data_IF_117082434317
#
_entry.id   IF_117082434317
#
_cell.length_a   1.000
_cell.length_b   1.000
_cell.length_c   1.000
_cell.angle_alpha   90.00
_cell.angle_beta   90.00
_cell.angle_gamma   90.00
#
_symmetry.space_group_name_H-M   'P 1'
#
loop_
_entity.id
_entity.type
_entity.pdbx_description
1 polymer ?
#
# COMPACT_ATOMS: atom_id res chain seq x y z
N UNK A 1 20.76 14.48 2.60
CA UNK A 1 21.13 13.75 1.23
C UNK A 1 20.02 12.98 1.02
N UNK A 2 19.50 12.63 -0.21
CA UNK A 2 18.47 11.52 -0.93
C UNK A 2 18.81 10.72 -1.23
N UNK A 3 18.27 9.64 -0.89
CA UNK A 3 18.54 8.23 -1.36
C UNK A 3 16.96 7.24 -2.01
N UNK A 4 17.35 6.24 -2.34
CA UNK A 4 17.05 5.08 -2.87
C UNK A 4 16.01 3.85 -2.11
N UNK A 5 14.80 3.92 -2.30
CA UNK A 5 14.03 2.77 -1.37
C UNK A 5 13.31 1.99 -2.36
N UNK A 6 13.35 0.63 -2.18
CA UNK A 6 12.61 -0.22 -2.86
C UNK A 6 11.86 -0.43 -1.59
N UNK A 7 10.33 -0.18 -1.66
CA UNK A 7 9.56 -1.42 -0.71
C UNK A 7 8.79 -2.22 -1.17
N UNK A 8 8.53 -3.18 -0.70
CA UNK A 8 7.98 -4.56 -0.54
C UNK A 8 6.72 -4.39 0.05
N UNK A 9 5.28 -5.07 -0.16
CA UNK A 9 4.34 -4.81 0.43
C UNK A 9 3.88 -6.40 -0.34
N UNK A 10 4.25 -7.58 0.65
CA UNK A 10 4.47 -8.67 0.06
C UNK A 10 3.67 -10.03 1.26
N UNK A 11 3.54 -9.56 2.58
CA UNK A 11 2.86 -10.21 3.52
C UNK A 11 1.20 -10.29 3.65
N UNK A 12 0.53 -10.32 3.86
CA UNK A 12 -0.90 -10.73 4.46
C UNK A 12 -1.09 -9.45 5.36
N UNK A 13 -1.82 -8.62 5.11
CA UNK A 13 -1.80 -7.32 6.01
C UNK A 13 -3.04 -7.76 7.12
N UNK A 14 -3.94 -8.47 7.23
CA UNK A 14 -4.45 -9.22 8.27
C UNK A 14 -3.99 -10.17 9.29
N UNK A 15 -2.70 -10.13 9.17
CA UNK A 15 -2.31 -11.23 9.76
C UNK A 15 -1.31 -9.79 11.30
N UNK A 16 -1.11 -9.02 10.70
CA UNK A 16 -0.96 -7.68 11.68
C UNK A 16 -1.50 -6.40 10.98
N UNK A 17 -2.58 -6.16 11.48
CA UNK A 17 -3.23 -4.66 10.55
C UNK A 17 -2.33 -3.58 11.12
N UNK A 18 -1.93 -3.46 12.54
CA UNK A 18 -0.84 -2.30 12.98
C UNK A 18 0.29 -1.98 12.20
N UNK A 19 0.69 -3.61 12.22
CA UNK A 19 2.44 -3.49 11.01
C UNK A 19 2.07 -2.85 9.59
N UNK A 20 0.64 -3.66 9.19
CA UNK A 20 0.64 -3.07 7.77
C UNK A 20 0.17 -1.59 7.41
N UNK A 21 -0.31 -0.90 8.65
CA UNK A 21 -0.35 0.67 8.87
C UNK A 21 0.49 1.01 9.04
N UNK A 22 2.10 0.71 9.75
CA UNK A 22 3.04 1.46 10.16
C UNK A 22 3.95 1.09 9.10
N UNK A 23 3.69 -0.36 8.32
CA UNK A 23 5.00 0.36 6.73
C UNK A 23 4.02 0.94 5.70
N UNK A 24 3.08 1.10 5.63
CA UNK A 24 2.22 2.25 4.47
C UNK A 24 2.89 3.91 5.32
N UNK A 25 2.65 4.09 6.13
CA UNK A 25 2.91 5.47 7.19
C UNK A 25 4.69 5.31 7.03
N UNK A 26 5.72 4.63 7.12
CA UNK A 26 6.82 5.01 7.11
C UNK A 26 7.36 5.16 5.43
N UNK A 27 6.29 4.52 4.72
CA UNK A 27 6.55 4.37 3.44
C UNK A 27 6.23 5.61 2.74
N UNK A 28 5.17 6.25 3.76
CA UNK A 28 4.77 7.89 3.02
C UNK A 28 5.90 8.52 3.59
N UNK A 29 6.38 8.51 4.67
CA UNK A 29 7.50 9.16 5.65
C UNK A 29 8.69 9.33 4.52
N UNK A 30 8.92 8.39 4.62
CA UNK A 30 10.25 8.29 3.45
C UNK A 30 10.56 9.26 2.35
N UNK A 31 9.17 9.32 1.67
CA UNK A 31 8.55 10.28 0.40
C UNK A 31 8.85 11.80 1.00
N UNK A 32 8.25 11.88 2.11
CA UNK A 32 7.93 13.40 2.91
C UNK A 32 9.88 13.83 3.12
N UNK A 33 10.53 13.12 3.59
CA UNK A 33 11.74 13.34 3.79
C UNK A 33 12.50 13.28 2.44
N UNK A 34 11.73 13.36 1.74
CA UNK A 34 12.34 13.53 -0.04
C UNK A 34 13.47 13.23 -0.49
N UNK A 35 12.58 11.36 -0.29
CA UNK A 35 13.61 10.01 -1.16
C UNK A 35 13.11 9.56 -1.94
N UNK A 36 13.33 8.84 -3.12
CA UNK A 36 13.52 8.60 -4.20
C UNK A 36 12.69 6.93 -4.07
N UNK A 37 11.20 6.73 -4.25
CA UNK A 37 10.70 5.48 -3.30
C UNK A 37 10.24 4.61 -4.46
N UNK A 38 10.21 3.22 -4.81
CA UNK A 38 9.72 2.60 -5.60
C UNK A 38 8.94 1.50 -5.08
N UNK A 39 7.54 1.18 -4.62
CA UNK A 39 6.72 0.47 -4.21
C UNK A 39 6.18 -0.61 -4.61
N UNK A 40 6.16 -2.12 -4.52
CA UNK A 40 6.17 -3.10 -5.24
C UNK A 40 5.10 -3.97 -3.91
N UNK A 41 3.87 -4.02 -4.75
CA UNK A 41 2.59 -4.89 -4.01
C UNK A 41 2.64 -6.03 -4.88
N UNK A 42 2.50 -7.44 -4.25
CA UNK A 42 2.84 -8.75 -4.48
C UNK A 42 2.37 -9.52 -3.19
N UNK A 43 2.12 -10.71 -3.68
CA UNK A 43 1.40 -11.98 -2.73
C UNK A 43 0.05 -11.42 -2.29
N UNK A 44 0.47 -11.95 -0.72
CA UNK A 44 -0.59 -11.65 -0.68
C UNK A 44 -1.16 -9.80 0.01
N UNK A 45 0.16 -9.35 0.17
CA UNK A 45 0.95 -8.10 -0.08
C UNK A 45 -0.61 -7.15 -0.89
N UNK A 46 -0.77 -7.86 -1.85
CA UNK A 46 -1.71 -7.01 -3.15
C UNK A 46 -3.41 -6.50 -2.26
N UNK A 47 -3.68 -6.94 -1.12
CA UNK A 47 -4.97 -6.62 -0.38
C UNK A 47 -5.05 -5.35 -0.07
N UNK A 48 -3.78 -4.60 0.18
CA UNK A 48 -3.52 -3.17 0.51
C UNK A 48 -4.00 -2.71 -0.93
N UNK A 49 -4.33 -2.44 -1.82
CA UNK A 49 -4.56 -2.07 -3.37
C UNK A 49 -6.39 -2.64 -3.24
N UNK A 50 -7.04 -2.90 -2.34
CA UNK A 50 -8.73 -3.13 -2.51
C UNK A 50 -8.48 -1.69 -1.64
N UNK A 51 -9.62 -1.05 -2.01
CA UNK A 51 -10.39 0.37 -1.20
C UNK A 51 -11.16 -0.20 -0.03
N UNK A 52 -12.08 -1.43 -0.38
CA UNK A 52 -13.01 -1.30 0.67
C UNK A 52 -11.86 -2.34 1.77
N UNK A 53 -10.54 -2.74 2.35
CA UNK A 53 -9.73 -2.84 2.71
C UNK A 53 -8.73 -1.39 3.59
N UNK A 54 -8.69 -0.96 2.54
CA UNK A 54 -8.22 0.58 2.95
C UNK A 54 -8.94 1.22 4.20
N UNK A 55 -10.16 0.94 3.75
CA UNK A 55 -11.22 1.97 4.86
C UNK A 55 -11.48 0.81 6.20
N UNK A 56 -11.22 -0.46 5.90
CA UNK A 56 -11.43 -1.07 7.32
C UNK A 56 -9.96 -0.61 8.21
N UNK A 57 -9.08 -0.49 7.47
CA UNK A 57 -7.71 0.15 7.80
C UNK A 57 -7.91 1.37 8.78
N UNK A 58 -8.71 2.27 8.03
CA UNK A 58 -8.80 3.52 8.26
C UNK A 58 -9.76 3.81 9.67
N UNK A 59 -10.65 2.30 9.47
CA UNK A 59 -11.74 2.41 10.95
C UNK A 59 -11.00 1.86 12.22
N UNK A 60 -9.82 0.89 11.75
CA UNK A 60 -8.42 0.77 12.72
C UNK A 60 -8.13 2.09 13.56
N UNK A 61 -7.91 3.12 12.76
CA UNK A 61 -7.11 4.19 13.44
C UNK A 61 -8.34 5.11 13.77
N UNK A 62 -9.38 5.02 13.98
CA UNK A 62 -10.60 5.71 14.65
C UNK A 62 -11.99 5.60 13.51
N UNK A 63 -13.34 5.74 13.79
CA UNK A 63 -14.36 6.08 12.88
C UNK A 63 -14.31 6.33 11.83
N UNK A 64 -13.67 8.11 12.05
CA UNK A 64 -13.85 9.23 10.90
C UNK A 64 -12.86 9.52 10.10
N UNK A 65 -11.40 8.32 10.63
CA UNK A 65 -10.00 8.44 10.43
C UNK A 65 -10.08 8.03 8.70
N UNK A 66 -8.96 9.29 8.06
CA UNK A 66 -8.80 9.19 6.47
C UNK A 66 -7.18 8.80 6.48
N UNK A 67 -6.63 8.72 7.44
CA UNK A 67 -4.98 8.39 7.82
C UNK A 67 -4.35 7.50 6.95
N UNK A 68 -5.06 6.32 6.59
CA UNK A 68 -4.65 5.29 5.53
C UNK A 68 -4.50 5.60 4.46
N UNK A 69 -5.63 6.25 3.88
CA UNK A 69 -6.08 6.83 2.35
C UNK A 69 -5.32 7.74 2.14
N UNK A 70 -5.25 8.84 2.77
CA UNK A 70 -3.82 10.11 2.82
C UNK A 70 -2.57 9.58 2.39
N UNK A 71 -2.37 8.60 3.57
CA UNK A 71 -1.10 8.34 2.96
C UNK A 71 -0.75 7.24 1.66
N UNK A 72 -1.65 6.58 1.31
CA UNK A 72 -1.82 5.71 0.07
C UNK A 72 -1.90 6.31 -1.19
N UNK A 73 -2.75 7.85 -1.09
CA UNK A 73 -2.66 8.80 -2.19
C UNK A 73 -1.16 9.49 -2.11
N UNK A 74 -0.35 10.06 -0.95
CA UNK A 74 0.68 9.83 -0.96
C UNK A 74 1.18 9.45 -1.43
N UNK A 75 1.51 8.15 -1.38
CA UNK A 75 2.54 7.00 -2.14
C UNK A 75 2.06 6.93 -3.39
N UNK A 76 1.22 6.78 -3.53
CA UNK A 76 0.46 6.80 -5.44
C UNK A 76 0.80 7.84 -6.16
N UNK A 77 1.05 9.06 -5.41
CA UNK A 77 1.12 10.36 -6.32
C UNK A 77 2.77 10.50 -6.77
N UNK A 78 3.40 10.09 -5.47
CA UNK A 78 5.37 10.59 -5.13
C UNK A 78 6.08 9.59 -5.55
N UNK A 79 5.69 7.86 -5.58
CA UNK A 79 6.81 7.01 -5.49
C UNK A 79 6.29 6.27 -7.34
N UNK A 80 7.17 5.26 -7.51
CA UNK A 80 6.94 4.56 -8.72
C UNK A 80 6.52 3.40 -8.07
N UNK A 81 5.35 3.04 -8.74
CA UNK A 81 4.52 1.73 -8.41
C UNK A 81 4.81 0.50 -9.52
N UNK A 82 4.93 -0.53 -8.49
CA UNK A 82 4.52 -1.68 -9.47
C UNK A 82 3.59 -2.73 -8.67
N UNK A 83 3.37 -3.46 -9.46
CA UNK A 83 2.28 -4.52 -9.26
C UNK A 83 2.39 -6.08 -9.62
N UNK A 84 2.25 -7.43 -8.77
CA UNK A 84 2.20 -8.45 -9.24
C UNK A 84 0.67 -8.66 -9.83
N UNK A 85 0.15 -8.48 -11.21
CA UNK A 85 -0.62 -8.83 -11.56
C UNK A 85 -0.96 -10.25 -11.24
N UNK A 86 -0.33 -11.60 -11.30
CA UNK A 86 -0.14 -12.68 -10.41
C UNK A 86 -1.28 -12.96 -9.60
N UNK A 87 -0.13 -12.41 -8.72
CA UNK A 87 -0.94 -11.91 -7.00
C UNK A 87 -2.27 -11.00 -6.79
N UNK A 88 -2.53 -10.10 -7.68
CA UNK A 88 -3.75 -9.55 -7.47
C UNK A 88 -5.21 -10.43 -8.35
N UNK A 89 -4.74 -10.96 -9.24
CA UNK A 89 -5.65 -12.20 -9.38
C UNK A 89 -5.57 -13.60 -8.08
N UNK A 90 -4.38 -13.86 -7.74
CA UNK A 90 -4.97 -14.52 -7.25
C UNK A 90 -5.42 -14.50 -5.40
N UNK A 91 -4.96 -12.82 -4.77
CA UNK A 91 -5.88 -12.34 -3.47
C UNK A 91 -7.08 -11.44 -3.75
N UNK A 92 -7.42 -10.83 -5.21
CA UNK A 92 -8.38 -10.22 -5.05
C UNK A 92 -9.45 -10.53 -6.15
N UNK A 93 -8.60 -11.61 -7.44
CA UNK A 93 -9.46 -12.19 -8.40
C UNK A 93 -9.72 -11.23 -9.64
N UNK A 94 -8.49 -10.21 -9.36
CA UNK A 94 -9.01 -8.92 -10.80
C UNK A 94 -7.79 -9.65 -11.56
N UNK A 95 -7.87 -9.78 -12.85
CA UNK A 95 -6.47 -10.21 -13.87
C UNK A 95 -6.25 -8.58 -14.44
N UNK A 96 -4.92 -8.77 -15.07
CA UNK A 96 -4.43 -7.52 -16.09
C UNK A 96 -5.18 -7.36 -17.21
N UNK A 97 -5.57 -6.09 -17.40
CA UNK A 97 -6.34 -5.10 -18.08
C UNK A 97 -7.77 -5.39 -17.95
N UNK A 98 -8.25 -5.44 -16.88
CA UNK A 98 -9.87 -6.17 -16.97
C UNK A 98 -10.58 -4.37 -16.24
N UNK A 99 -9.42 -3.48 -16.46
CA UNK A 99 -10.02 -2.01 -16.74
C UNK A 99 -11.21 -1.49 -15.68
N UNK A 100 -10.99 -1.28 -14.61
CA UNK A 100 -11.91 -0.58 -13.95
C UNK A 100 -11.66 0.49 -13.40
#
# INVERSE_FOLDING_TARGET
MSKKYFIKFVSEPKNDTIKSIVGIACTAQAIADGHDVSVFFAAAGTRLLDPNYIDELNIEMGPDSKFVSEMMEKIASNATLYCSFASVKATLGHSEGEGH
#
